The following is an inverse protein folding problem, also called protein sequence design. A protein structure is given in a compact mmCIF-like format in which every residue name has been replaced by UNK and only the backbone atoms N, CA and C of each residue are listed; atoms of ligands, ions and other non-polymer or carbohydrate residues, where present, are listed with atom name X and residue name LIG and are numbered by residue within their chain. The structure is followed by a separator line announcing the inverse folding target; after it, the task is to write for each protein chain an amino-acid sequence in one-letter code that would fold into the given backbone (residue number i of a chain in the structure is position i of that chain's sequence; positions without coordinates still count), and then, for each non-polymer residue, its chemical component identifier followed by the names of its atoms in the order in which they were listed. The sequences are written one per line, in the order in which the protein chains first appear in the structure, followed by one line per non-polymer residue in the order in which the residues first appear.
data_IF_037034941139
#
_entry.id   IF_037034941139
#
_cell.length_a   1.000
_cell.length_b   1.000
_cell.length_c   1.000
_cell.angle_alpha   90.00
_cell.angle_beta   90.00
_cell.angle_gamma   90.00
#
_symmetry.space_group_name_H-M   'P 1'
#
loop_
_entity.id
_entity.type
_entity.pdbx_description
1 polymer ?
#
# COMPACT_ATOMS: atom_id res chain seq x y z
N UNK A 1 -11.52 -6.79 3.36
CA UNK A 1 -11.66 -5.20 3.38
C UNK A 1 -13.61 -5.24 3.44
N UNK A 2 -14.43 -5.00 2.61
CA UNK A 2 -14.88 -4.35 2.38
C UNK A 2 -16.25 -4.93 3.54
N UNK A 3 -16.41 -6.65 3.30
CA UNK A 3 -16.68 -7.60 4.23
C UNK A 3 -16.53 -6.96 5.72
N UNK A 4 -15.40 -7.14 6.45
CA UNK A 4 -14.86 -6.79 7.82
C UNK A 4 -15.08 -5.31 8.10
N UNK A 5 -15.42 -4.56 7.40
CA UNK A 5 -15.68 -3.09 8.02
C UNK A 5 -17.66 -3.37 7.67
N UNK A 6 -17.89 -4.29 6.64
CA UNK A 6 -19.49 -4.09 6.93
C UNK A 6 -19.65 -4.93 9.02
N UNK A 7 -19.11 -6.23 9.04
CA UNK A 7 -19.05 -7.04 10.13
C UNK A 7 -18.83 -5.80 11.12
N UNK A 8 -17.95 -4.87 11.08
CA UNK A 8 -17.11 -4.14 12.19
C UNK A 8 -18.77 -3.03 12.54
N UNK A 9 -19.43 -2.62 11.32
CA UNK A 9 -20.67 -1.68 11.83
C UNK A 9 -21.19 -2.19 12.53
N UNK A 10 -22.01 -3.15 12.33
CA UNK A 10 -22.32 -3.81 12.48
C UNK A 10 -22.75 -4.71 14.21
N UNK A 11 -21.05 -4.80 14.61
CA UNK A 11 -20.55 -5.24 15.78
C UNK A 11 -20.71 -4.41 16.46
N UNK A 12 -20.62 -2.89 16.19
CA UNK A 12 -20.53 -1.58 16.95
C UNK A 12 -21.50 -1.31 17.28
N UNK A 13 -23.09 -1.20 16.15
CA UNK A 13 -24.32 -1.24 16.19
C UNK A 13 -24.74 -1.82 17.11
N UNK A 14 -24.08 -3.35 17.60
CA UNK A 14 -24.99 -4.00 18.80
C UNK A 14 -24.32 -3.72 20.13
N UNK A 15 -23.69 -2.56 19.87
CA UNK A 15 -22.69 -2.34 21.18
C UNK A 15 -21.51 -3.09 21.62
N UNK A 16 -21.29 -4.09 20.92
CA UNK A 16 -20.01 -4.51 20.82
C UNK A 16 -18.93 -3.66 20.50
N UNK A 17 -17.88 -3.70 21.36
CA UNK A 17 -16.84 -2.82 21.82
C UNK A 17 -15.61 -3.96 21.90
N UNK A 18 -14.04 -3.33 21.63
CA UNK A 18 -12.76 -3.61 21.55
C UNK A 18 -12.94 -5.95 22.09
N UNK A 19 -11.87 -5.84 20.98
CA UNK A 19 -11.79 -7.73 21.49
C UNK A 19 -12.65 -8.69 21.25
N UNK A 20 -13.88 -8.89 20.55
CA UNK A 20 -14.89 -9.42 20.57
C UNK A 20 -14.46 -10.21 18.96
N UNK A 21 -13.77 -9.52 17.76
CA UNK A 21 -13.57 -10.54 16.85
C UNK A 21 -12.13 -11.51 16.97
N UNK A 22 -11.15 -11.03 18.18
CA UNK A 22 -10.30 -11.98 18.11
C UNK A 22 -10.78 -13.46 19.05
N UNK A 23 -11.61 -13.17 19.65
CA UNK A 23 -12.01 -14.21 20.54
C UNK A 23 -12.87 -14.74 19.18
N UNK A 24 -13.82 -14.55 18.53
CA UNK A 24 -14.39 -14.93 17.62
C UNK A 24 -13.72 -15.84 16.29
N UNK A 25 -12.79 -15.12 15.77
CA UNK A 25 -11.67 -15.36 14.75
C UNK A 25 -11.01 -17.25 15.52
N UNK A 26 -10.41 -16.97 16.92
CA UNK A 26 -9.98 -17.98 17.26
C UNK A 26 -10.59 -19.16 17.10
N UNK A 27 -12.33 -19.42 17.68
CA UNK A 27 -12.96 -20.17 18.24
C UNK A 27 -13.46 -20.74 16.46
N UNK A 28 -13.39 -19.86 15.61
CA UNK A 28 -13.38 -20.16 14.02
C UNK A 28 -12.42 -21.07 13.87
N UNK A 29 -11.43 -20.73 13.79
CA UNK A 29 -10.03 -21.37 13.33
C UNK A 29 -10.27 -23.26 14.79
N UNK A 30 -10.18 -22.67 15.74
CA UNK A 30 -10.21 -24.13 16.80
C UNK A 30 -11.63 -25.45 15.58
N UNK A 31 -12.54 -24.63 15.19
CA UNK A 31 -13.47 -25.35 14.73
C UNK A 31 -12.93 -25.86 13.46
N UNK A 32 -12.69 -25.00 12.51
CA UNK A 32 -12.43 -25.53 10.99
C UNK A 32 -10.90 -26.23 11.08
N UNK A 33 -10.09 -25.97 11.94
CA UNK A 33 -8.68 -26.32 11.29
C UNK A 33 -8.43 -27.64 10.92
N UNK A 34 -9.08 -28.55 11.20
CA UNK A 34 -8.80 -29.78 10.95
C UNK A 34 -9.44 -30.16 9.15
N UNK A 35 -10.27 -29.35 8.76
CA UNK A 35 -10.61 -29.29 7.38
C UNK A 35 -10.13 -28.18 6.62
N UNK A 36 -9.04 -27.34 7.34
CA UNK A 36 -8.91 -25.95 6.39
C UNK A 36 -7.29 -25.89 7.25
N UNK A 37 -6.17 -26.35 7.48
CA UNK A 37 -4.92 -26.21 7.95
C UNK A 37 -4.59 -25.29 7.41
N UNK A 38 -4.55 -24.21 6.63
CA UNK A 38 -4.12 -23.20 6.29
C UNK A 38 -4.58 -21.90 6.93
N UNK A 39 -5.38 -22.55 7.67
CA UNK A 39 -6.78 -21.04 8.44
C UNK A 39 -5.20 -20.58 9.52
N UNK A 40 -4.12 -21.64 10.11
CA UNK A 40 -3.69 -21.31 11.07
C UNK A 40 -2.77 -20.62 10.76
N UNK A 41 -2.29 -20.27 9.60
CA UNK A 41 -1.41 -18.98 9.24
C UNK A 41 -1.35 -17.33 9.64
N UNK A 42 -0.28 -17.42 10.23
CA UNK A 42 -0.32 -15.75 11.55
C UNK A 42 -0.37 -14.69 10.26
N UNK A 43 -0.33 -15.32 9.22
CA UNK A 43 -0.57 -13.72 8.36
C UNK A 43 -2.03 -13.41 8.00
N UNK A 44 -2.99 -14.53 7.76
CA UNK A 44 -4.04 -14.18 7.94
C UNK A 44 -4.78 -13.46 8.76
N UNK A 45 -4.31 -13.72 9.86
CA UNK A 45 -4.46 -13.16 11.03
C UNK A 45 -4.20 -11.74 11.57
N UNK A 46 -3.05 -11.27 11.59
CA UNK A 46 -2.19 -10.14 11.06
C UNK A 46 -2.86 -9.13 10.50
N UNK A 47 -3.72 -9.74 8.76
CA UNK A 47 -3.87 -8.79 8.21
C UNK A 47 -5.84 -8.64 8.79
N UNK A 48 -6.26 -9.29 9.07
CA UNK A 48 -7.16 -8.64 9.89
C UNK A 48 -7.47 -7.54 10.49
N UNK A 49 -6.75 -7.97 11.94
CA UNK A 49 -6.32 -7.31 13.04
C UNK A 49 -6.34 -5.81 12.99
N UNK A 50 -4.62 -5.66 11.50
CA UNK A 50 -4.75 -4.44 11.23
C UNK A 50 -5.86 -3.94 10.42
N UNK A 51 -6.60 -4.32 9.67
CA UNK A 51 -7.56 -3.41 9.09
C UNK A 51 -8.63 -2.98 9.78
N UNK A 52 -8.60 -3.72 10.63
CA UNK A 52 -9.58 -3.42 11.66
C UNK A 52 -9.41 -2.22 12.81
N UNK A 53 -8.13 -2.78 13.33
CA UNK A 53 -7.68 -1.51 14.22
C UNK A 53 -7.60 -0.03 13.71
N UNK A 54 -7.67 0.13 12.31
CA UNK A 54 -7.38 1.24 11.24
C UNK A 54 -8.78 1.67 11.51
N UNK A 55 -9.79 0.42 11.15
CA UNK A 55 -11.08 1.01 10.71
C UNK A 55 -11.88 1.52 12.12
N UNK A 56 -11.90 0.86 12.85
CA UNK A 56 -12.10 1.38 14.55
C UNK A 56 -12.16 2.49 14.71
N UNK A 57 -10.86 3.31 14.67
CA UNK A 57 -9.87 4.38 14.75
C UNK A 57 -11.28 5.94 14.42
N UNK A 58 -11.82 5.00 12.96
CA UNK A 58 -12.47 6.06 11.76
C UNK A 58 -13.97 5.76 12.09
N UNK A 59 -14.29 4.82 12.37
CA UNK A 59 -15.83 4.13 12.76
C UNK A 59 -16.95 5.15 13.24
N UNK A 60 -16.62 5.21 14.45
CA UNK A 60 -17.21 5.80 15.19
C UNK A 60 -17.61 7.21 15.01
N UNK A 61 -16.56 8.08 14.65
CA UNK A 61 -16.84 9.36 13.80
C UNK A 61 -17.41 9.09 12.69
N UNK A 62 -17.18 8.11 11.51
CA UNK A 62 -18.18 8.28 10.46
C UNK A 62 -19.52 7.63 10.85
N UNK A 63 -20.19 7.19 11.78
CA UNK A 63 -21.35 6.53 12.35
C UNK A 63 -21.83 7.86 13.01
N UNK A 64 -21.32 8.97 13.75
CA UNK A 64 -22.02 9.97 14.45
C UNK A 64 -22.38 10.51 13.14
N UNK A 65 -21.20 11.17 11.92
CA UNK A 65 -21.58 12.20 10.83
C UNK A 65 -22.49 11.51 10.09
N UNK A 66 -22.78 10.29 9.80
CA UNK A 66 -23.86 9.57 8.66
C UNK A 66 -25.06 10.07 10.02
N UNK A 67 -25.40 9.39 11.45
CA UNK A 67 -26.54 10.19 12.25
C UNK A 67 -26.92 11.26 12.44
N UNK A 68 -25.68 12.03 12.17
CA UNK A 68 -25.95 13.28 12.60
C UNK A 68 -26.70 14.40 11.31
N UNK A 69 -26.11 13.66 10.05
CA UNK A 69 -26.87 14.13 8.44
C UNK A 69 -28.07 13.62 8.50
N UNK A 70 -28.73 12.45 8.89
CA UNK A 70 -29.92 11.50 8.80
C UNK A 70 -30.71 12.63 9.80
N UNK A 71 -29.88 12.75 10.99
CA UNK A 71 -30.79 13.71 12.09
C UNK A 71 -31.27 15.02 11.37
N UNK A 72 -30.46 15.77 11.12
CA UNK A 72 -30.33 17.58 10.34
C UNK A 72 -31.39 17.43 8.61
N UNK A 73 -30.89 16.33 8.25
CA UNK A 73 -32.02 16.82 6.69
C UNK A 73 -32.92 15.46 6.64
N UNK A 74 -32.87 14.58 6.87
CA UNK A 74 -33.83 13.44 6.62
C UNK A 74 -33.02 12.49 5.92
N UNK A 75 -32.10 12.85 5.05
CA UNK A 75 -31.03 12.19 4.03
C UNK A 75 -29.62 11.95 3.88
N UNK A 76 -29.12 11.13 3.04
CA UNK A 76 -28.02 11.64 2.65
C UNK A 76 -27.48 11.76 1.05
N UNK A 77 -27.14 12.34 1.10
CA UNK A 77 -26.85 12.10 -0.92
C UNK A 77 -25.68 11.11 -1.38
N UNK A 78 -25.60 10.66 -2.30
CA UNK A 78 -24.77 10.05 -3.27
C UNK A 78 -23.26 10.64 -2.37
N UNK A 79 -23.46 11.81 -2.72
CA UNK A 79 -21.89 12.44 -2.83
C UNK A 79 -21.39 12.72 -1.29
N UNK A 80 -22.50 12.72 -0.52
CA UNK A 80 -22.03 12.36 1.41
C UNK A 80 -21.69 10.89 1.40
N UNK A 81 -22.19 10.42 0.60
CA UNK A 81 -22.13 8.77 1.18
C UNK A 81 -20.20 8.60 0.27
N UNK A 82 -20.32 9.60 -1.25
CA UNK A 82 -18.53 8.88 -1.14
C UNK A 82 -17.81 9.56 -0.46
N UNK A 83 -17.85 10.86 0.51
CA UNK A 83 -17.22 11.33 1.56
C UNK A 83 -17.18 10.36 2.87
N UNK A 84 -18.02 9.91 3.14
CA UNK A 84 -17.74 8.41 4.24
C UNK A 84 -17.56 7.46 3.39
N UNK A 85 -17.30 6.50 2.33
CA UNK A 85 -16.74 6.32 1.88
C UNK A 85 -14.72 6.10 1.92
N UNK A 86 -14.94 7.41 1.63
CA UNK A 86 -13.01 7.96 1.14
C UNK A 86 -12.28 8.39 2.46
N UNK A 87 -13.20 8.99 3.43
CA UNK A 87 -12.95 9.94 4.32
C UNK A 87 -13.01 8.69 6.06
N UNK A 88 -13.78 8.17 5.99
CA UNK A 88 -14.30 7.53 6.78
C UNK A 88 -14.02 5.65 6.48
N UNK A 89 -14.15 5.36 5.48
CA UNK A 89 -14.15 4.13 4.90
C UNK A 89 -15.26 3.10 5.15
N UNK A 90 -16.29 3.46 5.42
CA UNK A 90 -17.52 3.28 5.52
C UNK A 90 -18.34 3.04 4.07
N UNK A 91 -18.42 1.69 3.24
CA UNK A 91 -18.96 1.18 2.22
C UNK A 91 -20.41 2.10 2.44
N UNK A 92 -20.86 2.04 0.83
CA UNK A 92 -22.14 2.45 0.58
C UNK A 92 -23.09 1.54 1.09
N UNK A 93 -23.03 0.48 0.72
CA UNK A 93 -24.10 -0.86 1.43
C UNK A 93 -24.44 -0.56 3.15
N UNK A 94 -23.59 -0.32 3.81
CA UNK A 94 -23.46 0.11 4.93
C UNK A 94 -24.18 1.20 5.34
N UNK A 95 -24.01 2.07 4.71
CA UNK A 95 -24.42 3.42 4.85
C UNK A 95 -25.73 3.92 5.03
N UNK A 96 -26.17 3.47 3.46
CA UNK A 96 -27.98 2.72 3.09
C UNK A 96 -28.13 1.98 4.47
N UNK A 97 -27.93 0.67 4.96
CA UNK A 97 -28.22 0.37 6.20
C UNK A 97 -28.26 1.47 7.28
N UNK A 98 -27.53 2.13 7.77
CA UNK A 98 -27.54 3.26 8.44
C UNK A 98 -28.42 4.08 8.68
N UNK A 99 -29.19 4.72 7.17
CA UNK A 99 -29.71 5.71 6.51
C UNK A 99 -31.40 5.08 6.95
N UNK A 100 -31.33 4.05 6.12
CA UNK A 100 -32.67 3.36 6.29
C UNK A 100 -32.89 2.85 7.35
N UNK A 101 -32.03 2.66 8.44
CA UNK A 101 -32.18 2.37 10.00
C UNK A 101 -32.70 3.10 10.86
N UNK A 102 -32.91 4.43 10.58
CA UNK A 102 -32.96 6.09 11.03
C UNK A 102 -34.05 6.40 10.18
N UNK A 103 -35.00 6.04 9.53
CA UNK A 103 -36.16 6.55 8.46
C UNK A 103 -35.60 7.14 7.20
N UNK A 104 -34.48 7.18 7.46
CA UNK A 104 -33.51 8.01 6.50
C UNK A 104 -33.55 7.56 5.16
N UNK A 105 -33.40 8.45 4.06
CA UNK A 105 -33.34 8.11 2.34
C UNK A 105 -31.67 8.67 1.85
N UNK A 106 -31.59 7.48 0.84
CA UNK A 106 -30.30 8.12 0.48
C UNK A 106 -30.31 9.03 -1.66
N UNK A 107 -30.57 9.89 -1.45
CA UNK A 107 -30.63 10.96 -2.18
C UNK A 107 -29.29 10.57 -3.54
N UNK A 108 -29.71 11.07 -4.67
CA UNK A 108 -28.66 11.31 -5.85
C UNK A 108 -27.69 10.64 -6.11
N UNK A 109 -28.01 9.33 -5.49
CA UNK A 109 -27.05 8.28 -5.70
C UNK A 109 -26.39 7.90 -6.95
N UNK A 110 -26.53 8.14 -7.86
CA UNK A 110 -25.75 8.03 -9.36
C UNK A 110 -24.71 9.17 -8.94
N UNK A 111 -24.62 10.32 -7.91
CA UNK A 111 -23.44 10.95 -8.01
C UNK A 111 -22.25 10.22 -7.21
N UNK A 112 -22.43 9.12 -6.25
CA UNK A 112 -21.89 8.43 -5.99
C UNK A 112 -20.91 7.64 -6.81
N UNK A 113 -21.45 7.27 -7.74
CA UNK A 113 -20.77 6.65 -8.80
C UNK A 113 -19.66 7.44 -9.65
N UNK A 114 -20.34 8.70 -9.64
CA UNK A 114 -19.91 10.01 -10.49
C UNK A 114 -18.33 9.99 -10.00
N UNK A 115 -18.63 10.26 -8.21
CA UNK A 115 -17.34 10.90 -7.51
C UNK A 115 -16.54 9.70 -7.45
N UNK A 116 -16.90 8.63 -7.34
CA UNK A 116 -16.17 7.33 -7.21
C UNK A 116 -15.46 7.17 -8.65
N UNK A 117 -15.81 7.46 -9.92
CA UNK A 117 -15.18 7.46 -11.59
C UNK A 117 -14.17 8.75 -11.41
N UNK A 118 -14.69 9.68 -10.81
CA UNK A 118 -14.04 10.82 -10.85
C UNK A 118 -12.15 10.42 -10.20
N UNK A 119 -12.70 9.84 -9.03
CA UNK A 119 -11.48 9.59 -8.17
C UNK A 119 -10.87 8.09 -8.61
N UNK A 120 -11.30 7.56 -9.06
CA UNK A 120 -10.77 6.46 -9.75
C UNK A 120 -10.04 7.02 -11.26
N UNK A 121 -10.68 8.24 -11.72
CA UNK A 121 -9.67 9.00 -12.96
C UNK A 121 -8.87 9.74 -12.63
N UNK A 122 -8.65 10.46 -11.43
CA UNK A 122 -7.74 11.01 -11.03
C UNK A 122 -6.69 10.05 -10.48
N UNK A 123 -6.70 9.03 -10.08
CA UNK A 123 -5.72 8.00 -9.94
C UNK A 123 -5.38 7.14 -11.04
N UNK A 124 -5.92 7.57 -12.43
CA UNK A 124 -5.89 6.48 -13.26
C UNK A 124 -5.44 7.53 -14.28
N UNK A 125 -5.51 8.66 -14.28
CA UNK A 125 -4.56 9.64 -15.18
C UNK A 125 -3.11 10.05 -14.12
N UNK A 126 -3.24 9.69 -13.11
CA UNK A 126 -1.60 9.62 -12.53
C UNK A 126 -0.96 8.40 -12.72
N UNK A 127 -1.76 7.38 -13.44
CA UNK A 127 -0.95 5.96 -13.74
C UNK A 127 -0.94 6.14 -15.29
N UNK A 128 -1.83 6.80 -16.25
CA UNK A 128 -1.96 6.49 -17.58
C UNK A 128 -0.51 6.54 -17.97
N UNK A 129 0.05 7.54 -17.76
CA UNK A 129 1.85 7.96 -17.81
C UNK A 129 2.98 6.92 -17.70
N UNK A 130 1.86 5.98 -16.74
CA UNK A 130 3.23 5.16 -16.06
C UNK A 130 3.63 4.04 -16.59
N UNK A 131 4.45 3.55 -17.07
CA UNK A 131 5.41 2.47 -17.45
C UNK A 131 5.50 1.41 -16.74
N UNK A 132 5.70 0.39 -17.27
CA UNK A 132 6.14 -1.00 -15.92
C UNK A 132 7.32 -0.61 -14.98
N UNK A 133 6.75 -0.69 -13.73
CA UNK A 133 7.90 -0.02 -12.69
C UNK A 133 7.66 1.49 -12.37
N UNK A 134 6.54 1.85 -12.72
CA UNK A 134 6.31 3.15 -12.17
C UNK A 134 6.87 4.41 -12.97
N UNK A 135 7.36 4.16 -14.21
CA UNK A 135 7.87 5.20 -14.90
C UNK A 135 7.31 6.09 -15.88
N UNK A 136 7.43 6.99 -15.22
CA UNK A 136 6.94 8.14 -16.73
C UNK A 136 7.39 8.37 -18.16
N UNK A 137 8.77 7.93 -17.93
CA UNK A 137 8.95 7.81 -19.69
C UNK A 137 10.50 7.09 -19.31
N UNK A 138 11.02 6.97 -20.04
CA UNK A 138 12.72 6.37 -20.72
C UNK A 138 13.92 7.28 -20.62
N UNK A 139 14.01 8.60 -19.90
CA UNK A 139 15.15 8.95 -19.79
C UNK A 139 16.21 8.85 -18.82
N UNK A 140 17.43 8.73 -19.27
CA UNK A 140 18.52 8.68 -18.14
C UNK A 140 18.04 8.85 -16.72
N UNK A 141 17.65 10.05 -16.38
CA UNK A 141 17.33 10.46 -14.88
C UNK A 141 16.05 9.51 -14.41
N UNK A 142 15.40 9.29 -15.45
CA UNK A 142 13.98 8.51 -14.97
C UNK A 142 14.74 7.25 -14.42
N UNK A 143 15.83 6.26 -15.72
CA UNK A 143 16.16 5.22 -15.21
C UNK A 143 17.45 4.87 -13.98
N UNK A 144 17.98 6.15 -13.82
CA UNK A 144 18.55 6.76 -12.36
C UNK A 144 17.83 6.22 -11.60
N UNK A 145 16.39 7.29 -11.40
CA UNK A 145 15.95 7.54 -10.28
C UNK A 145 14.65 6.04 -9.99
N UNK A 146 14.55 5.17 -11.58
CA UNK A 146 14.10 3.81 -10.93
C UNK A 146 15.22 2.76 -10.29
N UNK A 147 16.16 3.10 -10.26
CA UNK A 147 17.56 2.01 -9.46
C UNK A 147 17.34 2.56 -8.16
N UNK A 148 17.05 3.82 -8.32
CA UNK A 148 17.29 4.64 -6.66
C UNK A 148 16.12 4.23 -6.07
N UNK A 149 14.86 4.02 -6.63
CA UNK A 149 13.46 3.47 -5.86
C UNK A 149 14.11 2.00 -5.56
N UNK A 150 14.19 1.42 -6.42
CA UNK A 150 14.61 -0.43 -5.61
C UNK A 150 15.47 -0.11 -4.58
N UNK A 151 16.73 0.53 -4.89
CA UNK A 151 17.85 1.04 -3.38
C UNK A 151 16.98 1.61 -2.03
N UNK A 152 15.68 2.39 -2.58
CA UNK A 152 15.70 2.95 -1.37
C UNK A 152 14.60 1.90 -0.88
N UNK A 153 13.63 1.04 -1.18
CA UNK A 153 12.77 -0.27 -1.10
C UNK A 153 13.88 -0.79 0.13
N UNK A 154 14.48 -1.25 -0.61
CA UNK A 154 15.69 -2.21 0.15
C UNK A 154 15.94 -1.57 1.66
N UNK A 155 16.89 -0.14 1.54
CA UNK A 155 17.01 0.51 3.06
C UNK A 155 15.65 0.57 3.71
N UNK A 156 14.50 0.68 3.09
CA UNK A 156 13.39 0.74 3.58
C UNK A 156 13.15 -0.32 4.59
N UNK A 157 13.41 -1.38 4.08
CA UNK A 157 13.29 -2.93 4.89
C UNK A 157 14.05 -2.82 5.51
N UNK A 158 15.17 -3.04 5.42
CA UNK A 158 16.56 -2.41 6.69
C UNK A 158 16.20 -2.14 7.65
N UNK A 159 15.80 -0.63 7.63
CA UNK A 159 15.83 0.12 8.67
C UNK A 159 15.10 -0.19 9.35
N UNK A 160 13.06 -0.35 8.71
CA UNK A 160 12.05 -0.74 9.26
C UNK A 160 11.73 -2.04 9.47
N UNK A 161 11.66 -2.94 9.09
CA UNK A 161 11.42 -3.89 8.67
C UNK A 161 10.64 -4.62 8.07
N UNK A 162 10.86 -6.33 7.46
CA UNK A 162 9.86 -6.81 6.21
C UNK A 162 8.48 -6.63 6.04
N UNK A 163 7.89 -5.59 6.95
CA UNK A 163 7.08 -5.82 6.81
C UNK A 163 6.34 -4.58 5.79
N UNK A 164 7.43 -3.25 5.56
CA UNK A 164 7.37 -2.88 4.45
C UNK A 164 6.91 -3.56 3.15
N UNK A 165 6.18 -3.11 2.22
CA UNK A 165 6.11 -3.51 1.19
C UNK A 165 5.19 -2.42 0.40
N UNK A 166 5.60 -2.28 -1.00
CA UNK A 166 5.03 -1.63 -2.18
C UNK A 166 3.67 -1.39 -2.52
N UNK A 167 2.96 -0.16 -2.58
CA UNK A 167 1.66 0.32 -2.91
C UNK A 167 1.44 0.79 -3.29
N UNK A 168 2.45 1.48 -4.27
CA UNK A 168 2.57 2.54 -5.11
C UNK A 168 3.58 2.91 -5.67
N UNK A 169 4.32 3.43 -6.92
CA UNK A 169 5.08 3.73 -7.52
C UNK A 169 5.13 4.96 -8.92
N UNK A 170 5.11 6.04 -8.56
CA UNK A 170 5.50 7.04 -9.61
C UNK A 170 6.92 7.89 -9.78
N UNK A 171 7.73 7.28 -11.03
CA UNK A 171 8.95 7.60 -10.84
C UNK A 171 9.07 9.24 -12.17
N UNK A 172 9.20 10.41 -12.12
CA UNK A 172 9.50 11.73 -13.27
C UNK A 172 10.60 12.05 -13.20
N UNK A 173 11.32 12.74 -14.02
CA UNK A 173 12.56 12.88 -14.43
C UNK A 173 13.02 13.85 -12.99
N UNK A 174 12.10 14.52 -12.30
CA UNK A 174 12.44 15.29 -10.81
C UNK A 174 12.67 14.14 -9.49
N UNK A 175 11.81 13.62 -9.63
CA UNK A 175 11.56 12.77 -8.21
C UNK A 175 10.96 11.20 -8.44
N UNK A 176 11.12 10.22 -7.33
CA UNK A 176 10.48 9.42 -7.54
C UNK A 176 9.61 9.37 -6.22
N UNK A 177 8.54 8.88 -6.01
CA UNK A 177 6.79 8.54 -5.44
C UNK A 177 6.80 7.06 -4.74
N UNK A 178 7.07 7.02 -3.85
CA UNK A 178 7.48 5.62 -3.36
C UNK A 178 6.13 5.52 -2.04
N UNK A 179 5.13 4.75 -2.49
CA UNK A 179 3.93 4.15 -1.15
C UNK A 179 4.44 2.84 -1.11
N UNK A 180 4.27 2.92 0.10
CA UNK A 180 5.00 2.01 1.29
C UNK A 180 3.87 1.16 2.53
N UNK A 181 3.87 0.08 2.93
CA UNK A 181 3.23 -0.04 4.22
C UNK A 181 4.26 -0.12 5.23
N UNK A 182 3.38 1.00 6.51
CA UNK A 182 4.01 1.36 7.52
C UNK A 182 3.06 2.00 8.36
N UNK A 183 3.15 1.97 9.23
CA UNK A 183 1.91 2.20 10.36
C UNK A 183 2.48 3.51 10.85
N UNK A 184 3.51 3.95 11.27
CA UNK A 184 4.04 5.05 12.58
C UNK A 184 4.57 6.05 11.63
N UNK A 185 4.35 7.43 12.27
CA UNK A 185 6.05 8.26 11.34
C UNK A 185 7.09 8.02 11.51
N UNK A 186 7.82 7.64 10.07
CA UNK A 186 9.38 7.56 10.41
C UNK A 186 10.14 8.83 11.07
N UNK A 187 11.19 8.78 12.13
CA UNK A 187 11.75 9.02 12.63
C UNK A 187 12.78 9.76 11.81
N UNK A 188 13.41 11.12 12.04
CA UNK A 188 14.36 12.20 11.13
C UNK A 188 15.69 11.03 11.49
N UNK A 189 15.87 9.97 12.27
CA UNK A 189 17.20 8.98 12.40
C UNK A 189 16.80 7.78 10.97
N UNK A 190 15.33 7.43 11.04
CA UNK A 190 14.83 6.56 10.36
C UNK A 190 15.48 6.92 8.89
N UNK A 191 15.08 8.10 8.68
CA UNK A 191 15.58 9.01 7.06
C UNK A 191 16.70 9.04 7.13
N UNK A 192 17.10 9.67 7.80
CA UNK A 192 18.56 9.77 7.51
C UNK A 192 19.43 8.52 7.52
N UNK A 193 18.91 7.46 7.64
CA UNK A 193 20.00 6.10 8.01
C UNK A 193 19.56 5.07 6.93
N UNK A 194 17.91 5.72 5.83
CA UNK A 194 17.78 5.12 4.50
C UNK A 194 18.70 5.72 3.82
N UNK A 195 18.56 7.20 4.27
CA UNK A 195 19.53 7.87 3.04
C UNK A 195 21.26 7.64 2.68
N UNK A 196 21.87 7.45 4.25
CA UNK A 196 22.81 6.98 4.42
C UNK A 196 23.01 5.53 3.03
N UNK A 197 21.83 4.77 3.93
CA UNK A 197 22.63 3.29 2.81
C UNK A 197 22.46 3.73 1.48
N UNK A 198 21.45 4.47 1.07
CA UNK A 198 21.47 4.25 0.01
C UNK A 198 22.37 5.08 -0.90
N UNK A 199 22.66 5.86 -0.48
CA UNK A 199 24.31 6.78 -0.68
C UNK A 199 25.31 5.98 -0.55
N UNK A 200 25.27 4.70 0.32
CA UNK A 200 26.76 4.29 0.60
C UNK A 200 26.52 3.20 -0.64
N UNK A 201 25.38 2.69 -0.81
CA UNK A 201 25.35 1.55 -1.92
C UNK A 201 25.71 2.14 -3.29
N UNK A 202 25.66 3.65 -3.63
CA UNK A 202 25.76 4.01 -4.65
C UNK A 202 27.04 4.47 -4.89
N UNK A 203 27.80 4.35 -3.89
CA UNK A 203 29.43 4.73 -3.63
C UNK A 203 30.29 4.11 -4.04
N UNK A 204 29.71 2.45 -3.68
CA UNK A 204 30.02 1.00 -4.02
C UNK A 204 30.02 0.39 -5.36
N UNK A 205 29.05 1.05 -5.79
CA UNK A 205 29.10 1.07 -7.46
C UNK A 205 28.79 -0.24 -7.61
N UNK A 206 27.36 -0.94 -7.23
CA UNK A 206 27.03 -2.07 -7.60
C UNK A 206 26.38 -2.40 -8.72
N UNK A 207 26.65 -3.96 -9.31
CA UNK A 207 26.64 -4.42 -10.28
C UNK A 207 25.09 -4.44 -10.44
N UNK A 208 24.10 -3.92 -11.64
CA UNK A 208 22.41 -4.53 -11.58
C UNK A 208 22.37 -5.25 -12.70
N UNK A 209 22.00 -6.51 -12.38
CA UNK A 209 21.81 -7.67 -13.56
C UNK A 209 20.10 -7.95 -13.67
N UNK A 210 20.10 -8.02 -15.06
CA UNK A 210 18.80 -8.76 -15.53
C UNK A 210 19.38 -9.72 -15.89
N UNK A 211 18.00 -10.78 -15.22
CA UNK A 211 17.52 -11.89 -15.61
C UNK A 211 15.69 -12.09 -16.15
N UNK A 212 15.50 -13.16 -16.85
CA UNK A 212 14.40 -13.29 -17.14
C UNK A 212 14.21 -15.08 -17.04
N UNK A 213 13.02 -15.57 -15.94
CA UNK A 213 13.34 -16.65 -15.40
C UNK A 213 11.70 -17.13 -15.37
N UNK A 214 11.33 -18.30 -15.03
CA UNK A 214 10.02 -18.87 -15.53
C UNK A 214 9.92 -18.20 -13.37
N UNK A 215 8.39 -17.91 -13.17
CA UNK A 215 7.84 -17.16 -11.79
C UNK A 215 8.01 -18.15 -10.63
N UNK A 216 8.50 -19.42 -10.95
CA UNK A 216 8.67 -20.18 -9.76
C UNK A 216 10.01 -20.45 -9.57
N UNK A 217 11.21 -20.35 -10.56
CA UNK A 217 12.15 -20.04 -9.70
C UNK A 217 12.61 -18.78 -9.58
N UNK A 218 11.58 -17.56 -9.86
CA UNK A 218 12.32 -16.36 -9.67
C UNK A 218 11.57 -15.91 -8.01
N UNK A 219 10.89 -16.91 -7.21
CA UNK A 219 10.41 -16.92 -6.20
C UNK A 219 11.33 -18.05 -5.16
N UNK A 220 12.01 -18.65 -5.59
CA UNK A 220 12.66 -19.29 -5.13
C UNK A 220 14.03 -18.49 -4.74
N UNK A 221 14.32 -17.68 -5.47
CA UNK A 221 15.32 -16.80 -5.24
C UNK A 221 14.90 -15.75 -4.60
N UNK A 222 14.08 -15.50 -3.56
CA UNK A 222 13.62 -14.82 -2.59
C UNK A 222 13.38 -13.24 -3.01
N UNK A 223 12.93 -13.20 -4.73
CA UNK A 223 12.48 -11.87 -5.00
C UNK A 223 11.71 -11.46 -4.65
N UNK A 224 11.86 -10.19 -4.64
CA UNK A 224 10.56 -9.57 -4.11
C UNK A 224 9.80 -8.92 -5.16
N UNK A 225 8.49 -9.19 -4.82
CA UNK A 225 7.49 -8.77 -5.88
C UNK A 225 6.67 -7.13 -5.24
N UNK A 226 5.48 -6.95 -6.06
CA UNK A 226 4.53 -6.36 -5.15
C UNK A 226 3.62 -6.60 -5.14
N UNK A 227 3.16 -6.90 -3.59
CA UNK A 227 2.37 -7.63 -2.89
C UNK A 227 0.79 -7.23 -3.17
N UNK A 228 0.37 -8.17 -3.81
CA UNK A 228 -0.99 -8.69 -4.17
C UNK A 228 -1.33 -8.57 -6.24
N UNK A 229 0.07 -8.26 -6.52
CA UNK A 229 0.05 -8.79 -8.27
C UNK A 229 0.29 -9.63 -8.68
N UNK A 230 -0.61 -10.38 -9.76
CA UNK A 230 -0.60 -11.32 -10.82
C UNK A 230 0.12 -11.21 -11.69
N UNK A 231 1.23 -12.17 -11.54
CA UNK A 231 2.54 -12.07 -12.67
C UNK A 231 2.30 -13.32 -13.43
N UNK A 232 3.11 -12.76 -15.03
CA UNK A 232 2.91 -13.95 -16.05
C UNK A 232 3.98 -15.14 -15.25
N UNK A 233 3.73 -16.29 -16.52
CA UNK A 233 4.30 -17.61 -16.18
C UNK A 233 6.35 -17.05 -16.14
N UNK A 234 6.41 -16.05 -16.98
CA UNK A 234 7.61 -15.89 -16.82
C UNK A 234 8.43 -14.18 -16.65
N UNK A 235 8.95 -14.02 -15.96
CA UNK A 235 8.92 -12.51 -14.74
C UNK A 235 10.38 -12.45 -15.15
N UNK A 236 10.56 -10.79 -14.90
CA UNK A 236 12.05 -10.11 -15.21
C UNK A 236 12.53 -9.69 -13.72
N UNK A 237 13.60 -10.20 -13.55
CA UNK A 237 14.09 -10.00 -12.29
C UNK A 237 15.22 -9.20 -11.98
N UNK A 238 15.39 -8.04 -11.57
CA UNK A 238 16.64 -7.21 -11.64
C UNK A 238 17.29 -7.44 -10.10
N UNK A 239 18.59 -7.98 -10.01
CA UNK A 239 19.44 -7.81 -8.85
C UNK A 239 20.28 -7.10 -8.74
N UNK A 240 20.28 -6.46 -7.84
CA UNK A 240 21.67 -5.24 -7.46
C UNK A 240 22.96 -5.81 -6.18
N UNK A 241 23.67 -5.90 -6.72
CA UNK A 241 24.90 -6.99 -5.92
C UNK A 241 25.95 -6.29 -6.07
N UNK A 242 27.04 -6.27 -5.09
CA UNK A 242 28.15 -6.47 -5.34
C UNK A 242 29.13 -7.05 -5.95
N UNK A 243 29.98 -6.38 -6.82
CA UNK A 243 31.09 -7.32 -7.85
C UNK A 243 32.03 -7.85 -6.85
N UNK A 244 32.25 -7.45 -5.78
CA UNK A 244 33.64 -7.82 -4.76
C UNK A 244 33.28 -8.94 -4.01
N UNK A 245 32.42 -9.41 -3.16
CA UNK A 245 32.09 -10.13 -2.45
C UNK A 245 30.63 -10.82 -2.44
N UNK A 246 29.90 -10.43 -3.59
CA UNK A 246 28.73 -11.54 -4.07
C UNK A 246 27.34 -10.75 -3.14
N UNK A 247 27.22 -9.90 -2.43
CA UNK A 247 26.37 -9.78 -1.47
C UNK A 247 25.43 -8.92 -2.23
N UNK A 248 24.21 -9.25 -2.19
CA UNK A 248 22.36 -8.86 -2.70
C UNK A 248 22.37 -8.28 -1.97
N UNK A 249 21.71 -6.87 -2.52
CA UNK A 249 21.25 -5.58 -2.05
C UNK A 249 19.98 -6.08 -2.02
N UNK A 250 19.54 -5.61 -3.31
CA UNK A 250 18.13 -5.82 -3.78
C UNK A 250 17.94 -7.12 -4.48
N UNK A 251 16.72 -7.67 -5.48
CA UNK A 251 16.43 -8.77 -5.82
C UNK A 251 14.69 -8.47 -6.14
N UNK A 252 14.19 -7.80 -7.01
CA UNK A 252 13.14 -7.65 -7.37
C UNK A 252 12.78 -7.35 -9.05
N UNK A 253 11.08 -7.80 -8.81
CA UNK A 253 10.47 -8.50 -9.93
C UNK A 253 10.50 -6.70 -10.24
N UNK A 254 10.99 -6.46 -11.62
CA UNK A 254 10.71 -4.90 -12.31
C UNK A 254 10.95 -5.59 -14.10
N UNK A 255 10.04 -4.78 -15.16
CA UNK A 255 9.65 -4.72 -16.39
C UNK A 255 10.43 -3.83 -16.57
N UNK A 256 10.99 -2.75 -15.44
CA UNK A 256 11.30 -1.20 -16.53
C UNK A 256 12.80 -1.39 -16.78
N UNK A 257 13.34 -0.18 -17.67
CA UNK A 257 15.03 -0.33 -17.78
C UNK A 257 15.59 0.45 -16.07
N UNK A 258 17.03 -0.38 -16.30
CA UNK A 258 17.80 0.13 -15.16
C UNK A 258 19.23 0.55 -15.85
N UNK A 259 19.93 0.98 -14.41
CA UNK A 259 21.22 1.65 -15.05
C UNK A 259 21.96 0.12 -14.86
N UNK A 260 23.25 0.44 -15.61
CA UNK A 260 23.94 -1.42 -15.47
C UNK A 260 24.55 -1.10 -14.30
N UNK A 261 25.16 -0.51 -13.49
CA UNK A 261 25.90 0.34 -12.16
C UNK A 261 25.23 1.61 -11.57
N UNK A 262 25.34 1.38 -10.33
CA UNK A 262 24.74 2.14 -8.78
C UNK A 262 25.54 3.48 -8.91
N UNK A 263 27.00 3.74 -9.11
CA UNK A 263 27.90 4.86 -8.82
C UNK A 263 27.00 5.82 -10.42
N UNK A 264 26.21 5.31 -11.44
CA UNK A 264 26.00 6.31 -12.04
C UNK A 264 24.89 7.23 -11.56
N UNK A 265 23.93 6.68 -10.53
CA UNK A 265 22.98 7.34 -9.63
C UNK A 265 23.04 8.99 -9.62
N UNK A 266 24.30 8.86 -9.31
CA UNK A 266 24.56 10.07 -8.30
C UNK A 266 24.38 10.39 -6.71
N UNK A 267 23.72 11.23 -6.25
CA UNK A 267 23.40 11.25 -4.84
C UNK A 267 22.16 11.26 -4.77
N UNK A 268 21.67 10.89 -3.70
CA UNK A 268 20.29 10.19 -3.48
C UNK A 268 19.69 11.16 -1.83
N UNK A 269 18.64 11.39 -2.34
CA UNK A 269 18.08 12.37 -0.91
C UNK A 269 16.66 12.66 -0.97
N UNK A 270 16.12 12.18 0.40
CA UNK A 270 14.65 12.23 0.64
C UNK A 270 14.11 13.21 0.67
N UNK A 271 13.15 13.94 -0.06
CA UNK A 271 12.69 15.45 -0.01
C UNK A 271 11.62 15.53 0.71
N UNK A 272 10.53 14.32 1.24
CA UNK A 272 9.29 14.33 1.93
C UNK A 272 8.89 12.94 2.35
N UNK A 273 8.36 13.49 3.45
CA UNK A 273 7.50 12.08 4.60
C UNK A 273 6.30 12.29 4.56
N UNK A 274 5.03 11.72 4.23
CA UNK A 274 3.92 12.17 4.44
C UNK A 274 2.67 10.69 4.52
N UNK A 275 1.89 10.95 5.32
CA UNK A 275 0.98 9.84 5.91
C UNK A 275 -0.11 10.23 4.25
N UNK A 276 -0.42 8.82 3.44
CA UNK A 276 -1.33 8.97 2.53
C UNK A 276 -3.21 8.48 3.16
N UNK A 277 -2.65 7.31 3.96
CA UNK A 277 -3.70 6.20 4.54
C UNK A 277 -3.96 5.60 5.79
N UNK A 278 -3.90 5.43 6.03
CA UNK A 278 -3.85 4.16 7.48
C UNK A 278 -3.08 3.20 7.33
N UNK A 279 -1.79 3.35 7.47
CA UNK A 279 -0.59 2.39 7.24
C UNK A 279 0.03 2.35 6.42
N UNK A 280 -0.40 3.51 5.55
CA UNK A 280 0.36 3.42 4.25
C UNK A 280 0.85 5.28 4.12
N UNK A 281 2.35 4.97 4.32
CA UNK A 281 3.38 6.29 4.31
C UNK A 281 3.93 6.30 2.76
N UNK A 282 4.34 7.55 2.42
CA UNK A 282 4.78 7.92 1.32
C UNK A 282 6.05 8.50 1.24
N UNK A 283 7.03 8.13 0.47
CA UNK A 283 8.39 8.98 0.64
C UNK A 283 8.31 9.89 -1.21
N UNK A 284 8.70 10.75 -0.82
CA UNK A 284 9.21 11.68 -2.34
C UNK A 284 11.08 11.39 -1.77
N UNK A 285 11.83 11.48 -3.21
CA UNK A 285 12.77 11.17 -2.87
C UNK A 285 13.66 11.75 -4.67
N UNK A 286 14.31 12.18 -4.86
CA UNK A 286 15.37 12.68 -5.98
C UNK A 286 16.99 12.25 -5.91
N UNK A 287 17.45 12.15 -7.54
CA UNK A 287 18.95 11.99 -7.18
C UNK A 287 19.22 13.21 -8.07
N UNK A 288 20.86 13.56 -7.38
CA UNK A 288 21.41 14.53 -8.24
C UNK A 288 22.73 14.04 -8.94
#
# INVERSE_FOLDING_TARGET
RRVIRRVMVYARQLGLHDNWLAGFIKEFINIYSDAYPELESKSVLISINDEMERFIATLDKGIKEIKGQVTKAGYVTGSQASVYYQSYGIPLDVTTEIVNGMDGEIKDLQDFDKEMEKHQDLSRTASAGVFKGGLADHTEEVVRLHTATHLMNAALRQVLGEHVWQKGSNITKERTRFDFTHSEKMTDEQKSKVEELVNSWIERDLTVKKEVMPLEQAKQLNAIGVFGEKYAETVSVYTVMDPKNGEVISREFCGGPHVEHTGVIGQFKILKEEAVAAGIRRIKAAVS
#
